data_IF_133026386871
#
_entry.id   IF_133026386871
#
_cell.length_a   1.000
_cell.length_b   1.000
_cell.length_c   1.000
_cell.angle_alpha   90.00
_cell.angle_beta   90.00
_cell.angle_gamma   90.00
#
_symmetry.space_group_name_H-M   'P 1'
#
loop_
_entity.id
_entity.type
_entity.pdbx_description
1 polymer ?
#
# COMPACT_ATOMS: atom_id res chain seq x y z
N UNK A 1 59.33 -63.95 -5.38
CA UNK A 1 59.39 -62.87 -4.47
C UNK A 1 58.07 -61.90 -4.80
N UNK A 2 57.09 -61.41 -4.26
CA UNK A 2 56.09 -60.36 -5.01
C UNK A 2 55.91 -59.19 -4.01
N UNK A 3 56.52 -58.00 -4.75
CA UNK A 3 56.28 -56.32 -4.09
C UNK A 3 55.61 -55.99 -3.71
N UNK A 4 54.75 -56.27 -2.85
CA UNK A 4 53.34 -55.47 -2.70
C UNK A 4 53.72 -54.15 -2.27
N UNK A 5 53.35 -53.13 -3.41
CA UNK A 5 53.56 -51.86 -3.20
C UNK A 5 51.95 -51.30 -2.84
N UNK A 6 51.73 -50.79 -1.12
CA UNK A 6 50.82 -50.04 -1.05
C UNK A 6 50.86 -48.45 -1.54
N UNK A 7 49.76 -48.28 -2.30
CA UNK A 7 49.38 -46.60 -2.33
C UNK A 7 49.37 -45.89 -1.38
N UNK A 8 50.54 -45.20 -1.13
CA UNK A 8 50.41 -43.50 -0.47
C UNK A 8 48.65 -43.31 -0.55
N UNK A 9 48.30 -42.79 0.58
CA UNK A 9 46.81 -42.00 0.52
C UNK A 9 46.94 -40.21 0.07
N UNK A 10 47.07 -40.32 -0.83
CA UNK A 10 46.88 -38.90 -1.73
C UNK A 10 46.11 -37.85 -0.60
N UNK A 11 46.55 -36.88 0.11
CA UNK A 11 46.01 -35.79 1.03
C UNK A 11 45.25 -34.78 -0.39
N UNK A 12 44.74 -34.11 0.31
CA UNK A 12 44.14 -32.95 -0.27
C UNK A 12 45.44 -31.84 -0.18
N UNK A 13 45.69 -31.19 -1.62
CA UNK A 13 46.59 -30.61 -2.04
C UNK A 13 45.95 -28.73 -1.26
N UNK A 14 47.37 -28.13 -0.82
CA UNK A 14 47.31 -26.70 -0.68
C UNK A 14 46.62 -25.75 -1.51
N UNK A 15 46.51 -25.95 -3.17
CA UNK A 15 45.58 -25.25 -3.82
C UNK A 15 44.53 -25.65 -4.17
N UNK A 16 43.92 -26.76 -3.92
CA UNK A 16 42.57 -27.28 -3.65
C UNK A 16 41.95 -26.83 -2.21
N UNK A 17 42.61 -26.71 -1.56
CA UNK A 17 42.00 -26.22 -0.16
C UNK A 17 41.77 -24.36 -0.32
N UNK A 18 42.74 -23.58 -0.89
CA UNK A 18 42.04 -22.52 -1.65
C UNK A 18 41.42 -22.42 -2.44
N UNK A 19 41.57 -22.52 -3.98
CA UNK A 19 40.55 -23.16 -4.48
C UNK A 19 38.68 -23.24 -4.05
N UNK A 20 38.68 -23.79 -2.96
CA UNK A 20 37.43 -24.42 -2.35
C UNK A 20 36.67 -23.17 -1.52
N UNK A 21 37.76 -22.76 -0.93
CA UNK A 21 37.11 -21.36 -0.31
C UNK A 21 36.81 -20.69 -1.25
N UNK A 22 37.73 -20.02 -1.78
CA UNK A 22 37.18 -19.02 -2.92
C UNK A 22 36.25 -19.12 -3.28
N UNK A 23 35.61 -20.79 -4.28
CA UNK A 23 34.18 -21.10 -4.71
C UNK A 23 33.42 -21.31 -4.25
N UNK A 24 33.56 -21.30 -2.36
CA UNK A 24 32.82 -21.36 -1.85
C UNK A 24 32.14 -19.68 -1.03
N UNK A 25 33.14 -18.92 -1.04
CA UNK A 25 33.10 -17.78 -0.92
C UNK A 25 32.32 -16.78 -1.78
N UNK A 26 32.29 -17.36 -2.87
CA UNK A 26 31.62 -16.55 -3.95
C UNK A 26 30.22 -17.25 -4.16
N UNK A 27 29.93 -18.65 -3.75
CA UNK A 27 28.77 -19.39 -3.57
C UNK A 27 28.02 -18.83 -2.51
N UNK A 28 28.43 -18.16 -1.78
CA UNK A 28 27.98 -17.63 -0.60
C UNK A 28 27.59 -16.12 -0.52
N UNK A 29 28.53 -15.90 -1.06
CA UNK A 29 28.09 -13.92 -1.79
C UNK A 29 27.21 -13.81 -2.59
N UNK A 30 26.86 -15.09 -3.91
CA UNK A 30 25.35 -14.85 -4.42
C UNK A 30 24.30 -15.58 -3.48
N UNK A 31 24.45 -16.04 -2.79
CA UNK A 31 23.25 -16.81 -2.03
C UNK A 31 22.86 -15.81 -0.85
N UNK A 32 23.28 -15.19 -0.38
CA UNK A 32 22.91 -13.64 0.65
C UNK A 32 22.54 -12.55 -0.63
N UNK A 33 22.96 -12.43 -1.64
CA UNK A 33 22.18 -11.34 -2.31
C UNK A 33 20.99 -12.04 -3.03
N UNK A 34 20.33 -13.27 -3.58
CA UNK A 34 19.60 -13.56 -3.71
C UNK A 34 18.29 -13.94 -2.29
N UNK A 35 19.09 -14.39 -1.54
CA UNK A 35 18.10 -14.48 -0.16
C UNK A 35 17.55 -13.19 0.75
N UNK A 36 18.74 -12.85 0.49
CA UNK A 36 18.34 -10.97 1.36
C UNK A 36 17.34 -10.42 1.36
N UNK A 37 17.00 -9.95 0.09
CA UNK A 37 15.94 -9.30 -0.41
C UNK A 37 14.84 -10.08 0.18
N UNK A 38 14.16 -11.45 -0.25
CA UNK A 38 13.16 -11.93 -0.06
C UNK A 38 12.59 -12.32 1.28
N UNK A 39 13.91 -11.92 2.28
CA UNK A 39 13.67 -12.13 4.00
C UNK A 39 12.91 -10.85 4.53
N UNK A 40 13.43 -9.64 3.80
CA UNK A 40 13.67 -8.68 4.56
C UNK A 40 12.46 -7.46 3.85
N UNK A 41 12.06 -7.82 2.59
CA UNK A 41 10.79 -7.39 2.14
C UNK A 41 9.21 -7.54 2.44
N UNK A 42 9.31 -9.25 3.20
CA UNK A 42 7.94 -9.90 3.67
C UNK A 42 7.10 -9.03 3.59
N UNK A 43 7.21 -7.90 4.28
CA UNK A 43 6.29 -7.36 5.83
C UNK A 43 5.46 -6.03 4.69
N UNK A 44 6.02 -5.90 3.67
CA UNK A 44 5.73 -4.62 2.54
C UNK A 44 4.57 -4.69 1.67
N UNK A 45 4.03 -6.46 1.50
CA UNK A 45 3.02 -6.18 0.81
C UNK A 45 1.55 -6.33 2.22
N UNK A 46 2.24 -7.12 2.88
CA UNK A 46 1.58 -7.27 4.67
C UNK A 46 0.87 -6.04 4.87
N UNK A 47 1.78 -4.93 5.03
CA UNK A 47 1.21 -3.52 5.76
C UNK A 47 0.96 -2.63 4.22
N UNK A 48 1.30 -2.56 3.81
CA UNK A 48 0.45 -2.03 2.09
C UNK A 48 -0.97 -2.88 2.42
N UNK A 49 -1.61 -3.99 2.74
CA UNK A 49 -3.08 -4.77 2.66
C UNK A 49 -3.39 -4.35 3.77
N UNK A 50 -2.90 -4.27 4.69
CA UNK A 50 -3.71 -3.67 5.98
C UNK A 50 -3.69 -2.33 5.88
N UNK A 51 -3.27 -1.46 5.40
CA UNK A 51 -2.87 -0.07 4.55
C UNK A 51 -4.89 0.32 4.43
N UNK A 52 -4.46 -0.34 3.39
CA UNK A 52 -6.30 -0.98 2.40
C UNK A 52 -7.15 -1.10 2.79
N UNK A 53 -7.29 -2.12 3.91
CA UNK A 53 -8.09 -2.61 4.65
C UNK A 53 -8.58 -1.45 5.92
N UNK A 54 -7.88 -0.47 6.06
CA UNK A 54 -7.88 0.46 7.36
C UNK A 54 -8.94 1.34 6.72
N UNK A 55 -8.61 1.62 5.13
CA UNK A 55 -8.98 2.57 4.34
C UNK A 55 -9.98 2.66 4.16
N UNK A 56 -10.35 1.25 3.56
CA UNK A 56 -11.75 1.05 3.03
C UNK A 56 -12.58 0.71 3.87
N UNK A 57 -11.97 0.25 5.11
CA UNK A 57 -13.18 0.30 6.53
C UNK A 57 -13.69 1.49 6.57
N UNK A 58 -12.93 2.86 6.60
CA UNK A 58 -13.05 4.49 6.90
C UNK A 58 -14.18 4.75 5.67
N UNK A 59 -13.96 4.53 4.59
CA UNK A 59 -14.86 4.70 3.24
C UNK A 59 -16.31 3.88 3.82
N UNK A 60 -16.26 2.53 3.82
CA UNK A 60 -17.22 1.84 4.43
C UNK A 60 -18.24 2.54 5.71
N UNK A 61 -17.44 3.33 6.77
CA UNK A 61 -18.19 3.53 7.61
C UNK A 61 -19.21 5.29 7.00
N UNK A 62 -18.44 5.73 5.89
CA UNK A 62 -18.37 7.00 5.40
C UNK A 62 -19.82 6.63 4.85
N UNK A 63 -20.23 5.70 3.36
CA UNK A 63 -21.16 5.16 2.92
C UNK A 63 -22.17 4.62 3.33
N UNK A 64 -21.96 3.68 4.57
CA UNK A 64 -23.13 3.46 5.92
C UNK A 64 -23.77 4.86 6.34
N UNK A 65 -23.15 6.04 6.47
CA UNK A 65 -23.73 7.14 7.37
C UNK A 65 -24.21 7.88 6.15
N UNK A 66 -23.73 8.00 4.85
CA UNK A 66 -24.21 8.94 3.90
C UNK A 66 -25.92 8.80 3.82
N UNK A 67 -26.70 7.85 4.22
CA UNK A 67 -28.14 7.63 3.78
C UNK A 67 -28.89 8.38 4.97
N UNK A 68 -28.06 8.55 6.10
CA UNK A 68 -28.77 9.17 7.35
C UNK A 68 -28.52 10.51 7.65
N UNK A 69 -27.43 11.49 6.81
CA UNK A 69 -27.23 12.69 7.06
C UNK A 69 -28.46 13.26 6.25
N UNK A 70 -28.95 14.16 6.48
CA UNK A 70 -29.83 15.70 5.97
C UNK A 70 -29.58 15.70 4.12
N UNK A 71 -27.78 16.00 4.23
CA UNK A 71 -28.13 16.72 2.75
C UNK A 71 -26.23 16.33 2.55
N UNK A 72 -25.66 16.44 1.39
CA UNK A 72 -24.31 16.25 1.32
C UNK A 72 -23.46 17.10 1.28
N UNK A 73 -23.77 18.15 1.66
CA UNK A 73 -23.17 19.65 2.83
C UNK A 73 -22.52 19.37 3.98
N UNK A 74 -23.77 18.78 4.72
CA UNK A 74 -23.38 17.58 6.16
C UNK A 74 -23.02 16.84 5.84
N UNK A 75 -22.35 15.86 5.08
CA UNK A 75 -21.89 14.81 4.97
C UNK A 75 -20.06 15.14 4.50
N UNK A 76 -19.99 16.37 3.65
CA UNK A 76 -19.13 16.73 3.69
C UNK A 76 -18.18 17.61 4.55
N UNK A 77 -19.04 18.07 5.94
CA UNK A 77 -18.75 18.85 6.63
C UNK A 77 -18.19 17.67 8.08
N UNK A 78 -18.53 16.98 7.73
CA UNK A 78 -18.00 15.81 9.18
C UNK A 78 -16.88 15.26 8.02
N UNK A 79 -16.96 14.54 6.84
CA UNK A 79 -15.97 13.96 6.51
C UNK A 79 -14.57 14.64 7.03
N UNK A 80 -14.56 16.46 6.86
CA UNK A 80 -13.64 16.79 6.99
C UNK A 80 -12.69 17.88 5.83
N UNK A 81 -11.83 18.71 6.14
CA UNK A 81 -11.58 19.60 5.09
C UNK A 81 -10.38 19.33 3.86
N UNK A 82 -10.63 19.40 2.60
CA UNK A 82 -9.33 18.78 1.94
C UNK A 82 -8.05 19.18 2.73
N UNK A 83 -7.13 18.25 2.31
CA UNK A 83 -5.69 18.33 2.95
C UNK A 83 -5.56 18.52 4.45
N UNK A 84 -6.37 17.90 5.27
CA UNK A 84 -6.23 17.78 6.76
C UNK A 84 -6.03 16.11 7.02
N UNK A 85 -5.95 15.91 8.32
CA UNK A 85 -5.84 14.54 8.96
C UNK A 85 -7.30 14.52 9.76
N UNK A 86 -7.81 13.36 9.69
CA UNK A 86 -8.99 13.69 10.77
C UNK A 86 -8.97 11.71 11.57
N UNK A 87 -9.61 12.28 12.39
CA UNK A 87 -9.73 10.94 13.61
C UNK A 87 -10.81 10.99 13.86
N UNK A 88 -11.94 10.82 13.59
CA UNK A 88 -13.71 11.60 13.61
C UNK A 88 -14.31 9.50 14.14
N UNK A 89 -15.54 10.03 13.76
CA UNK A 89 -16.21 8.33 13.99
C UNK A 89 -16.13 7.81 12.57
N UNK A 90 -15.68 8.39 11.63
CA UNK A 90 -15.84 7.16 10.41
C UNK A 90 -14.30 6.44 9.96
N UNK A 91 -13.16 6.79 11.26
CA UNK A 91 -12.43 6.47 11.45
C UNK A 91 -12.48 5.35 13.19
N UNK A 92 -13.83 5.24 13.36
CA UNK A 92 -13.84 4.78 14.66
C UNK A 92 -13.06 5.38 15.61
N UNK A 93 -12.49 6.92 15.66
CA UNK A 93 -11.66 7.44 16.84
C UNK A 93 -10.34 6.50 16.71
N UNK A 94 -9.96 6.09 15.78
CA UNK A 94 -8.72 4.88 16.77
C UNK A 94 -8.03 4.53 14.86
N UNK A 95 -8.93 4.92 14.02
CA UNK A 95 -7.87 4.96 12.31
C UNK A 95 -7.82 6.35 12.11
N UNK A 96 -6.63 7.15 11.78
CA UNK A 96 -6.57 8.06 10.86
C UNK A 96 -6.65 8.13 9.60
N UNK A 97 -7.37 8.91 8.83
CA UNK A 97 -7.02 9.35 7.49
C UNK A 97 -7.25 10.89 7.26
N UNK A 98 -6.54 10.89 6.00
CA UNK A 98 -6.20 11.84 5.32
C UNK A 98 -7.24 12.50 4.27
N UNK A 99 -7.72 13.49 4.14
CA UNK A 99 -8.58 13.62 2.92
C UNK A 99 -7.61 14.22 1.98
N UNK A 100 -7.73 13.63 0.92
CA UNK A 100 -7.01 14.65 -0.38
C UNK A 100 -8.07 15.08 -1.53
N UNK A 101 -9.75 14.83 -1.09
CA UNK A 101 -10.17 15.46 -1.64
C UNK A 101 -11.75 15.01 -1.34
N UNK A 102 -12.39 16.48 -1.09
CA UNK A 102 -13.94 16.62 -0.88
C UNK A 102 -14.71 17.69 -0.73
N UNK A 103 -14.64 17.62 -2.28
CA UNK A 103 -15.52 18.81 -3.17
C UNK A 103 -16.87 18.47 -3.50
N UNK A 104 -17.77 19.36 -3.97
CA UNK A 104 -19.06 18.79 -4.44
C UNK A 104 -18.22 18.78 -5.74
N UNK A 105 -19.19 18.56 -6.70
CA UNK A 105 -18.99 17.79 -8.51
C UNK A 105 -20.31 17.55 -9.24
N UNK A 106 -20.25 18.08 -10.33
CA UNK A 106 -21.40 18.11 -11.08
C UNK A 106 -21.05 17.21 -12.73
N UNK A 107 -21.85 16.30 -12.48
CA UNK A 107 -21.77 15.85 -13.77
C UNK A 107 -22.41 16.64 -15.48
N UNK A 108 -21.32 17.35 -16.33
CA UNK A 108 -21.70 18.03 -17.04
C UNK A 108 -22.09 17.07 -17.92
N UNK A 109 -23.52 17.42 -18.85
CA UNK A 109 -24.38 16.24 -19.34
C UNK A 109 -23.72 16.38 -21.13
N UNK A 110 -23.16 17.51 -21.81
CA UNK A 110 -22.52 17.27 -22.36
C UNK A 110 -21.57 16.59 -22.64
N UNK A 111 -20.47 17.03 -21.79
CA UNK A 111 -19.36 16.69 -22.23
C UNK A 111 -19.17 15.08 -21.60
N UNK A 112 -20.03 14.39 -20.17
CA UNK A 112 -19.40 13.65 -19.65
C UNK A 112 -18.42 13.37 -18.37
N UNK A 113 -17.99 15.00 -18.22
CA UNK A 113 -17.15 15.06 -17.21
C UNK A 113 -17.43 15.89 -15.78
N UNK A 114 -17.40 15.51 -14.74
CA UNK A 114 -16.98 16.26 -13.58
C UNK A 114 -16.33 17.24 -13.54
N UNK A 115 -17.69 18.63 -13.61
CA UNK A 115 -16.97 20.16 -13.27
C UNK A 115 -16.88 20.95 -12.03
N UNK A 116 -16.44 21.66 -12.09
CA UNK A 116 -16.33 22.49 -10.19
C UNK A 116 -17.42 23.72 -10.67
N UNK A 117 -18.48 23.24 -11.67
CA UNK A 117 -19.51 24.37 -12.00
C UNK A 117 -20.59 24.72 -10.50
N UNK A 118 -21.25 25.90 -10.22
CA UNK A 118 -22.34 26.21 -9.27
C UNK A 118 -23.72 25.76 -9.55
N UNK A 119 -24.12 25.43 -10.59
CA UNK A 119 -24.91 25.02 -11.22
C UNK A 119 -25.47 23.59 -10.90
N UNK A 120 -26.66 23.98 -9.75
CA UNK A 120 -26.98 23.03 -8.55
C UNK A 120 -28.20 22.45 -9.35
N UNK A 121 -28.80 22.46 -10.98
CA UNK A 121 -29.58 22.34 -12.00
C UNK A 121 -28.93 20.97 -12.59
N UNK A 122 -28.28 20.35 -12.55
CA UNK A 122 -27.25 19.23 -13.45
C UNK A 122 -27.61 17.69 -12.50
N UNK A 123 -27.28 18.07 -11.20
CA UNK A 123 -27.72 17.08 -10.15
C UNK A 123 -26.24 17.34 -9.15
N UNK A 124 -26.31 17.24 -7.99
CA UNK A 124 -25.26 17.82 -7.07
C UNK A 124 -24.42 15.87 -6.70
N UNK A 125 -23.41 15.89 -6.66
CA UNK A 125 -22.53 14.65 -6.23
C UNK A 125 -21.72 15.07 -5.29
N UNK A 126 -20.95 14.27 -4.55
CA UNK A 126 -19.79 15.05 -3.54
C UNK A 126 -18.90 13.94 -3.40
N UNK A 127 -17.95 14.05 -4.90
CA UNK A 127 -16.49 13.37 -4.93
C UNK A 127 -15.58 13.75 -3.65
N UNK A 128 -15.25 12.56 -2.76
CA UNK A 128 -14.06 12.33 -1.89
C UNK A 128 -12.99 11.45 -2.36
N UNK A 129 -11.35 12.00 -1.89
CA UNK A 129 -10.77 10.74 -1.96
C UNK A 129 -9.98 11.01 -0.87
N UNK A 130 -9.92 9.76 -0.11
CA UNK A 130 -9.30 10.00 1.15
C UNK A 130 -7.89 8.93 0.87
N UNK A 131 -6.62 9.18 1.64
CA UNK A 131 -5.71 8.38 2.02
C UNK A 131 -4.86 8.49 3.05
N UNK A 132 -3.87 7.18 3.63
CA UNK A 132 -3.72 7.30 5.39
C UNK A 132 -2.74 8.43 5.27
N UNK A 133 -2.42 9.16 6.50
CA UNK A 133 -1.57 10.04 6.89
C UNK A 133 -0.55 10.12 6.52
N UNK A 134 0.43 10.77 5.83
CA UNK A 134 1.86 10.62 5.90
C UNK A 134 2.40 9.98 4.94
N UNK A 135 1.21 9.30 3.99
CA UNK A 135 1.35 7.90 3.02
C UNK A 135 1.41 8.88 2.11
N UNK A 136 1.99 8.72 0.56
CA UNK A 136 1.82 9.22 -0.89
C UNK A 136 0.86 7.98 -2.15
N UNK A 137 0.85 6.88 -0.91
CA UNK A 137 0.71 5.35 -1.75
C UNK A 137 -1.10 5.00 -1.75
N UNK A 138 -1.79 4.51 -1.01
CA UNK A 138 -3.28 4.01 -1.54
C UNK A 138 -4.05 5.12 -1.57
N UNK A 139 -4.83 5.51 -2.08
CA UNK A 139 -5.89 6.22 -2.55
C UNK A 139 -7.33 5.28 -2.55
N UNK A 140 -8.09 5.75 -1.90
CA UNK A 140 -9.52 5.36 -2.16
C UNK A 140 -10.67 6.96 -2.74
N UNK A 141 -11.09 6.47 -3.66
CA UNK A 141 -12.38 7.19 -4.15
C UNK A 141 -13.61 7.05 -4.56
N UNK A 142 -14.38 7.88 -4.02
CA UNK A 142 -15.92 7.29 -3.90
C UNK A 142 -16.98 8.47 -4.15
N UNK A 143 -18.40 8.13 -4.76
CA UNK A 143 -18.79 9.29 -5.27
C UNK A 143 -20.30 9.21 -4.55
N UNK A 144 -20.81 10.12 -3.18
CA UNK A 144 -22.06 10.21 -2.83
C UNK A 144 -22.48 11.05 -3.93
N UNK A 145 -23.69 10.54 -3.51
CA UNK A 145 -25.30 10.73 -4.30
C UNK A 145 -26.40 10.55 -3.17
N UNK A 146 -27.61 11.81 -3.63
CA UNK A 146 -28.26 12.01 -2.48
C UNK A 146 -29.77 11.38 -3.13
#
# INVERSE_FOLDING_TARGET
>A
MRNNVRPRPRGFSLIEIIITLVVLGIAGAMLVTFMGPGITRSSDPLRALQNDASLQAVMENMIAAAPDVADLATLKTSIGAAGSDQTNAYGMNTIAYHVDRNSLCYLDTGSNTFTNTTDTSIGIYLCVTISLPGQSGSKISYLFTK
#
